data_IF_901336042230
#
_entry.id   IF_901336042230
#
_cell.length_a   1.000
_cell.length_b   1.000
_cell.length_c   1.000
_cell.angle_alpha   90.00
_cell.angle_beta   90.00
_cell.angle_gamma   90.00
#
_symmetry.space_group_name_H-M   'P 1'
#
loop_
_entity.id
_entity.type
_entity.pdbx_description
1 polymer ?
#
# COMPACT_ATOMS: atom_id res chain seq x y z
N UNK A 1 7.70 -8.32 -12.16
CA UNK A 1 7.46 -6.90 -13.03
C UNK A 1 9.02 -6.53 -13.29
N UNK A 2 9.64 -5.94 -14.66
CA UNK A 2 10.53 -5.76 -14.80
C UNK A 2 10.57 -3.88 -14.31
N UNK A 3 11.01 -3.63 -13.35
CA UNK A 3 10.96 -2.08 -12.88
C UNK A 3 12.48 -2.19 -11.94
N UNK A 4 13.35 -0.80 -12.14
CA UNK A 4 14.36 -0.57 -11.51
C UNK A 4 14.04 -1.14 -9.85
N UNK A 5 15.28 -1.05 -9.17
CA UNK A 5 15.11 -1.70 -7.52
C UNK A 5 15.09 -0.61 -6.87
N UNK A 6 15.54 0.80 -7.33
CA UNK A 6 15.45 2.13 -6.66
C UNK A 6 14.18 2.54 -6.25
N UNK A 7 13.17 2.19 -7.64
CA UNK A 7 11.81 2.09 -7.63
C UNK A 7 11.08 1.67 -6.68
N UNK A 8 11.37 0.50 -5.97
CA UNK A 8 10.73 -0.65 -5.29
C UNK A 8 10.85 -0.05 -3.74
N UNK A 9 9.84 0.39 -2.99
CA UNK A 9 9.55 0.50 -1.79
C UNK A 9 9.16 -0.64 -0.48
N UNK A 10 9.75 -0.91 0.30
CA UNK A 10 9.57 -1.84 1.24
C UNK A 10 8.97 -1.33 2.61
N UNK A 11 8.13 -2.23 2.81
CA UNK A 11 7.27 -2.23 4.18
C UNK A 11 7.32 -2.90 5.10
N UNK A 12 7.28 -3.33 6.50
CA UNK A 12 6.69 -4.04 6.69
C UNK A 12 5.81 -3.56 8.45
N UNK A 13 5.10 -4.67 9.16
CA UNK A 13 3.89 -4.45 10.01
C UNK A 13 3.92 -5.35 10.65
N UNK A 14 4.20 -5.34 12.08
CA UNK A 14 3.70 -6.77 13.12
C UNK A 14 4.36 -6.47 14.15
N UNK A 15 4.31 -8.10 14.50
CA UNK A 15 5.45 -8.66 15.84
C UNK A 15 6.79 -8.58 15.33
N UNK A 16 7.21 -7.49 15.87
CA UNK A 16 8.68 -7.24 16.40
C UNK A 16 9.53 -8.58 17.02
N UNK A 17 10.70 -8.79 16.61
CA UNK A 17 11.54 -9.41 16.66
C UNK A 17 11.25 -11.26 16.02
N UNK A 18 10.38 -10.75 15.27
CA UNK A 18 10.19 -12.53 14.51
C UNK A 18 10.68 -12.09 12.81
N UNK A 19 11.52 -13.11 12.29
CA UNK A 19 11.78 -13.41 11.39
C UNK A 19 10.85 -13.71 10.69
N UNK A 20 11.10 -12.78 9.22
CA UNK A 20 10.21 -13.37 7.95
C UNK A 20 10.20 -14.57 7.47
N UNK A 21 8.87 -15.38 7.26
CA UNK A 21 8.98 -16.88 6.73
C UNK A 21 9.40 -16.10 4.60
N UNK A 22 10.82 -16.31 4.49
CA UNK A 22 11.12 -16.11 3.37
C UNK A 22 11.23 -17.09 2.27
N UNK A 23 10.80 -18.22 2.47
CA UNK A 23 10.30 -19.15 1.70
C UNK A 23 8.94 -19.05 1.55
N UNK A 24 8.08 -18.40 2.27
CA UNK A 24 7.11 -18.67 1.98
C UNK A 24 6.57 -17.13 0.47
N UNK A 25 7.35 -16.23 0.97
CA UNK A 25 7.20 -14.85 0.33
C UNK A 25 7.86 -15.32 -1.35
N UNK A 26 9.33 -15.93 -1.26
CA UNK A 26 9.36 -16.32 -2.56
C UNK A 26 8.37 -17.24 -3.09
N UNK A 27 7.62 -18.22 -2.50
CA UNK A 27 6.95 -19.07 -3.32
C UNK A 27 5.93 -18.64 -4.05
N UNK A 28 5.25 -17.28 -2.84
CA UNK A 28 4.03 -16.52 -3.27
C UNK A 28 4.18 -15.68 -4.62
N UNK A 29 5.90 -14.86 -4.22
CA UNK A 29 5.34 -13.62 -5.01
C UNK A 29 5.15 -13.62 -6.63
N UNK A 30 5.55 -14.72 -7.32
CA UNK A 30 5.55 -15.41 -8.41
C UNK A 30 4.04 -15.07 -9.34
N UNK A 31 3.04 -15.55 -7.93
CA UNK A 31 1.88 -15.69 -7.88
C UNK A 31 1.23 -14.28 -7.61
N UNK A 32 1.59 -13.38 -6.84
CA UNK A 32 1.24 -12.00 -6.72
C UNK A 32 1.51 -11.27 -7.76
N UNK A 33 2.38 -11.13 -8.28
CA UNK A 33 2.76 -10.32 -10.07
C UNK A 33 2.04 -10.75 -10.75
N UNK A 34 1.53 -11.83 -11.32
CA UNK A 34 0.63 -12.47 -12.11
C UNK A 34 -0.60 -12.17 -11.86
N UNK A 35 -1.41 -12.10 -10.69
CA UNK A 35 -2.39 -11.70 -10.10
C UNK A 35 -2.72 -9.78 -10.23
N UNK A 36 -1.88 -9.09 -10.72
CA UNK A 36 -2.12 -7.23 -10.51
C UNK A 36 -3.32 -7.12 -11.43
N UNK A 37 -3.82 -6.37 -10.81
CA UNK A 37 -5.39 -5.61 -11.68
C UNK A 37 -5.58 -4.34 -11.39
N UNK A 38 -5.82 -3.44 -12.15
CA UNK A 38 -6.61 -2.14 -11.85
C UNK A 38 -7.68 -1.77 -10.85
N UNK A 39 -8.17 -3.46 -10.50
CA UNK A 39 -9.39 -3.17 -8.92
C UNK A 39 -8.47 -3.51 -7.90
N UNK A 40 -7.41 -3.82 -7.57
CA UNK A 40 -6.95 -4.28 -6.68
C UNK A 40 -7.01 -3.79 -5.41
N UNK A 41 -6.89 -2.47 -5.24
CA UNK A 41 -7.09 -1.59 -4.02
C UNK A 41 -7.21 -2.12 -2.62
N UNK A 42 -8.57 -2.45 -2.80
CA UNK A 42 -9.21 -3.41 -2.13
C UNK A 42 -8.91 -4.88 -1.15
N UNK A 43 -7.99 -5.56 -2.37
CA UNK A 43 -7.18 -6.57 -2.14
C UNK A 43 -5.72 -6.04 -1.15
N UNK A 44 -5.05 -4.86 -1.59
CA UNK A 44 -3.92 -4.39 -1.23
C UNK A 44 -4.08 -3.99 0.13
N UNK A 45 -4.89 -3.15 0.66
CA UNK A 45 -5.38 -2.49 1.86
C UNK A 45 -5.94 -3.77 2.87
N UNK A 46 -6.67 -5.03 2.26
CA UNK A 46 -6.65 -5.72 3.20
C UNK A 46 -5.64 -6.18 3.67
N UNK A 47 -4.58 -6.70 2.99
CA UNK A 47 -3.55 -7.52 2.97
C UNK A 47 -2.54 -7.02 3.72
N UNK A 48 -2.46 -5.34 3.92
CA UNK A 48 -1.45 -5.01 4.98
C UNK A 48 -2.14 -4.97 6.67
N UNK A 49 -2.82 -5.19 6.61
CA UNK A 49 -4.57 -5.04 7.94
C UNK A 49 -3.39 -5.77 8.92
N UNK A 50 -3.44 -5.35 10.34
CA UNK A 50 -2.86 -6.28 11.69
C UNK A 50 -3.87 -6.24 12.54
N UNK A 51 -4.10 -5.10 13.45
CA UNK A 51 -4.97 -5.21 14.37
C UNK A 51 -6.33 -4.32 14.39
N UNK A 52 -6.25 -3.80 12.81
CA UNK A 52 -7.37 -2.94 12.22
C UNK A 52 -8.54 -3.83 12.16
N UNK A 53 -10.03 -3.28 12.30
CA UNK A 53 -11.14 -3.89 12.57
C UNK A 53 -11.74 -3.82 11.42
N UNK A 54 -11.29 -2.79 10.30
CA UNK A 54 -11.89 -2.48 9.30
C UNK A 54 -11.19 -1.61 8.44
N UNK A 55 -11.62 -2.40 6.75
CA UNK A 55 -10.65 -1.40 6.23
C UNK A 55 -10.33 -0.04 5.98
N UNK A 56 -9.46 0.51 5.81
CA UNK A 56 -9.26 2.09 5.30
C UNK A 56 -9.12 2.75 3.97
N UNK A 57 -10.16 3.00 2.88
CA UNK A 57 -9.60 3.52 1.71
C UNK A 57 -10.09 5.07 1.44
N UNK A 58 -9.76 5.47 0.57
CA UNK A 58 -10.31 7.13 0.37
C UNK A 58 -10.25 7.49 -0.92
N UNK A 59 -11.03 7.58 -1.74
CA UNK A 59 -11.02 7.89 -2.90
C UNK A 59 -11.63 9.46 -3.55
N UNK A 60 -10.99 10.24 -3.93
CA UNK A 60 -11.85 11.37 -4.52
C UNK A 60 -11.20 11.72 -5.87
N UNK A 61 -12.22 12.24 -6.63
CA UNK A 61 -12.15 12.90 -7.98
C UNK A 61 -12.24 14.37 -7.86
N UNK A 62 -11.12 15.16 -8.37
CA UNK A 62 -10.86 16.27 -9.18
C UNK A 62 -10.83 16.93 -10.33
N UNK A 63 -10.64 18.24 -10.20
CA UNK A 63 -10.45 18.97 -11.79
C UNK A 63 -9.08 19.52 -11.15
N UNK A 64 -8.07 18.92 -11.86
CA UNK A 64 -6.96 19.96 -11.83
C UNK A 64 -6.21 20.62 -13.16
N UNK A 65 -7.02 22.03 -13.15
CA UNK A 65 -6.70 22.82 -14.62
C UNK A 65 -7.76 22.42 -15.16
N UNK A 66 -7.28 21.65 -16.63
CA UNK A 66 -8.31 20.68 -17.46
C UNK A 66 -8.46 19.44 -17.70
N UNK A 67 -7.66 18.67 -16.49
CA UNK A 67 -7.84 17.38 -16.15
C UNK A 67 -8.81 17.06 -15.29
N UNK A 68 -9.31 16.18 -15.41
CA UNK A 68 -9.56 14.90 -14.54
C UNK A 68 -9.04 14.30 -13.98
N UNK A 69 -8.66 14.05 -12.87
CA UNK A 69 -7.45 12.99 -11.85
C UNK A 69 -8.33 12.41 -10.41
N UNK A 70 -7.39 11.52 -10.27
CA UNK A 70 -8.32 10.74 -9.13
C UNK A 70 -7.34 10.71 -8.00
N UNK A 71 -7.73 10.65 -6.95
CA UNK A 71 -6.48 10.16 -5.69
C UNK A 71 -7.10 8.88 -4.68
N UNK A 72 -6.50 8.25 -4.45
CA UNK A 72 -6.49 7.45 -4.08
C UNK A 72 -5.72 6.45 -2.68
N UNK A 73 -6.14 7.16 -1.60
CA UNK A 73 -5.17 6.52 -0.10
C UNK A 73 -5.49 5.62 0.31
N UNK A 74 -5.24 4.33 0.70
CA UNK A 74 -5.24 3.48 1.48
C UNK A 74 -4.23 3.53 2.94
N UNK A 75 -4.32 3.12 3.98
CA UNK A 75 -4.14 3.27 5.42
C UNK A 75 -4.17 2.20 6.22
N UNK A 76 -3.33 1.88 6.92
CA UNK A 76 -3.53 0.86 8.06
C UNK A 76 -2.93 1.52 9.90
N UNK A 77 -3.39 0.66 10.74
CA UNK A 77 -2.74 0.92 12.05
C UNK A 77 -4.36 1.30 12.87
N UNK A 78 -4.13 0.81 14.20
CA UNK A 78 -5.29 0.80 14.67
C UNK A 78 -4.52 0.22 16.56
N UNK A 79 -4.15 0.27 16.28
CA UNK A 79 -2.93 0.25 17.96
C UNK A 79 -1.33 0.23 17.83
N UNK A 80 -0.36 0.97 18.84
CA UNK A 80 0.78 1.83 18.87
C UNK A 80 0.90 2.62 17.71
N UNK A 81 0.10 3.60 17.54
CA UNK A 81 -0.51 4.80 17.20
C UNK A 81 0.23 6.10 17.65
N UNK A 82 1.19 6.62 17.59
CA UNK A 82 1.79 7.82 18.24
C UNK A 82 2.58 8.59 16.29
N UNK A 83 1.86 9.40 16.12
CA UNK A 83 2.37 9.81 14.45
C UNK A 83 4.11 9.98 14.30
N UNK A 84 4.67 10.17 15.46
CA UNK A 84 6.08 10.43 15.83
C UNK A 84 6.74 9.22 15.80
N UNK A 85 6.32 8.06 16.32
CA UNK A 85 6.64 6.62 16.80
C UNK A 85 5.74 5.51 16.59
N UNK A 86 5.06 5.62 15.45
CA UNK A 86 4.23 4.45 15.31
C UNK A 86 4.21 3.59 14.18
N UNK A 87 3.78 2.53 14.06
CA UNK A 87 3.24 0.94 12.99
C UNK A 87 1.95 1.79 12.17
N UNK A 88 2.11 3.38 11.45
CA UNK A 88 1.27 3.62 10.35
C UNK A 88 1.77 3.44 9.28
N UNK A 89 0.88 2.47 8.19
CA UNK A 89 1.79 2.83 6.66
C UNK A 89 0.45 3.30 5.90
N UNK A 90 0.28 3.80 5.34
CA UNK A 90 -0.15 4.75 4.11
C UNK A 90 0.20 5.02 2.61
N UNK A 91 -0.14 4.76 1.88
CA UNK A 91 0.12 4.94 0.67
C UNK A 91 -0.87 5.66 -0.13
N UNK A 92 -0.73 6.49 -1.33
CA UNK A 92 -1.29 8.04 -2.02
C UNK A 92 -1.09 7.26 -3.42
N UNK A 93 -2.00 6.95 -4.17
CA UNK A 93 -1.80 6.84 -5.55
C UNK A 93 -2.36 7.98 -6.36
N UNK A 94 -2.08 8.12 -7.32
CA UNK A 94 -2.57 9.44 -8.03
C UNK A 94 -2.38 9.13 -9.92
N UNK A 95 -3.29 9.89 -10.77
CA UNK A 95 -2.92 9.87 -11.99
C UNK A 95 -3.03 11.58 -12.24
N UNK A 96 -2.58 12.68 -11.30
CA UNK A 96 -2.32 13.26 -11.82
C UNK A 96 -0.70 13.75 -12.10
N UNK A 97 -0.42 14.22 -13.21
CA UNK A 97 0.98 14.68 -13.50
C UNK A 97 1.29 15.87 -12.52
N UNK A 98 2.33 15.33 -11.74
CA UNK A 98 3.21 16.18 -10.95
C UNK A 98 4.47 16.79 -11.38
N UNK A 99 5.02 17.45 -11.00
CA UNK A 99 6.05 18.23 -11.21
C UNK A 99 7.04 17.65 -10.49
N UNK A 100 8.25 17.40 -11.08
CA UNK A 100 9.81 16.77 -10.04
C UNK A 100 10.17 17.91 -9.11
#
# INVERSE_FOLDING_TARGET
MKIPEEHLLVCSTGVIGRRLPVKKIEAGIGKLVKGLHEYGIEDAEAAMMTTDKYPKIAIRKGIVGAKDITICGIAKGAGMIEPNMATLLTYVMTDALIDA
#
